data_IF_077331245030
#
_entry.id   IF_077331245030
#
_cell.length_a   1.000
_cell.length_b   1.000
_cell.length_c   1.000
_cell.angle_alpha   90.00
_cell.angle_beta   90.00
_cell.angle_gamma   90.00
#
_symmetry.space_group_name_H-M   'P 1'
#
loop_
_entity.id
_entity.type
_entity.pdbx_description
1 polymer ?
2 branched ?
3 non-polymer ?
4 non-polymer ?
5 water ?
#
# COMPACT_ATOMS: atom_id res chain seq x y z
N UNK A 1 3.58 19.69 -16.67
CA UNK A 1 2.98 21.00 -17.02
C UNK A 1 2.75 21.85 -15.78
N UNK A 2 1.61 21.64 -15.15
CA UNK A 2 1.31 22.39 -13.94
C UNK A 2 1.01 21.38 -12.84
N UNK A 3 1.11 21.82 -11.59
CA UNK A 3 0.82 20.93 -10.48
C UNK A 3 -0.62 20.39 -10.56
N UNK A 4 -0.80 19.09 -10.33
CA UNK A 4 -2.14 18.52 -10.35
C UNK A 4 -2.93 18.92 -9.08
N UNK A 5 -4.23 19.14 -9.25
CA UNK A 5 -5.09 19.47 -8.13
C UNK A 5 -6.18 18.44 -8.10
N UNK A 6 -6.47 17.97 -6.89
CA UNK A 6 -7.52 16.99 -6.62
C UNK A 6 -8.87 17.69 -6.73
N UNK A 7 -9.33 17.91 -7.95
CA UNK A 7 -10.60 18.62 -8.16
C UNK A 7 -11.82 17.75 -8.34
N UNK A 8 -11.65 16.45 -8.46
CA UNK A 8 -12.81 15.57 -8.68
C UNK A 8 -13.12 14.72 -7.50
N UNK A 9 -14.30 14.12 -7.52
CA UNK A 9 -14.73 13.19 -6.48
C UNK A 9 -14.58 11.79 -7.09
N UNK A 10 -14.79 10.74 -6.29
CA UNK A 10 -14.68 9.35 -6.78
C UNK A 10 -15.88 8.95 -7.65
N UNK A 11 -15.63 8.11 -8.66
CA UNK A 11 -16.71 7.60 -9.49
C UNK A 11 -17.46 6.60 -8.61
N UNK A 12 -18.67 6.23 -9.02
CA UNK A 12 -19.47 5.26 -8.30
C UNK A 12 -18.83 3.91 -8.57
N UNK A 13 -18.62 3.13 -7.51
CA UNK A 13 -17.99 1.84 -7.61
C UNK A 13 -19.07 0.78 -7.47
N UNK A 14 -19.47 0.17 -8.59
CA UNK A 14 -20.49 -0.89 -8.56
C UNK A 14 -19.85 -2.27 -8.67
N UNK A 15 -18.58 -2.29 -9.08
CA UNK A 15 -17.77 -3.50 -9.22
C UNK A 15 -16.33 -3.15 -9.58
N UNK A 16 -15.50 -4.17 -9.76
CA UNK A 16 -14.09 -3.98 -10.08
C UNK A 16 -13.74 -4.76 -11.32
N UNK A 17 -12.97 -4.15 -12.21
CA UNK A 17 -12.54 -4.83 -13.44
C UNK A 17 -11.01 -5.03 -13.36
N UNK A 18 -10.49 -6.05 -14.03
CA UNK A 18 -9.05 -6.31 -14.04
C UNK A 18 -8.30 -5.16 -14.74
N UNK A 19 -7.25 -4.66 -14.09
CA UNK A 19 -6.45 -3.55 -14.62
C UNK A 19 -5.08 -4.03 -15.10
N UNK A 20 -4.34 -4.69 -14.21
CA UNK A 20 -3.03 -5.19 -14.57
C UNK A 20 -2.64 -6.40 -13.77
N UNK A 21 -1.78 -7.24 -14.34
CA UNK A 21 -1.34 -8.46 -13.65
C UNK A 21 -0.04 -8.79 -14.32
N UNK A 22 1.01 -9.05 -13.56
CA UNK A 22 2.30 -9.36 -14.17
C UNK A 22 2.72 -10.82 -14.26
N UNK A 23 2.10 -11.72 -13.47
CA UNK A 23 2.45 -13.15 -13.49
C UNK A 23 3.96 -13.32 -13.29
N UNK A 24 4.53 -12.48 -12.44
CA UNK A 24 5.97 -12.48 -12.17
C UNK A 24 6.63 -13.83 -11.79
N UNK A 25 6.04 -14.56 -10.84
CA UNK A 25 6.62 -15.82 -10.40
C UNK A 25 6.49 -16.92 -11.47
N UNK A 26 5.36 -16.98 -12.19
CA UNK A 26 5.20 -17.98 -13.26
C UNK A 26 6.29 -17.75 -14.29
N UNK A 27 6.44 -16.49 -14.71
CA UNK A 27 7.44 -16.15 -15.73
C UNK A 27 8.88 -16.26 -15.21
N UNK A 28 9.05 -15.91 -13.94
CA UNK A 28 10.36 -15.94 -13.32
C UNK A 28 10.98 -17.31 -13.15
N UNK A 29 10.16 -18.36 -13.28
CA UNK A 29 10.67 -19.71 -13.17
C UNK A 29 11.71 -19.94 -14.26
N UNK A 30 11.63 -19.17 -15.36
CA UNK A 30 12.55 -19.32 -16.50
C UNK A 30 12.88 -18.02 -17.25
N UNK A 31 13.11 -16.95 -16.50
CA UNK A 31 13.46 -15.64 -17.04
C UNK A 31 14.17 -14.92 -15.93
N UNK A 32 14.88 -13.86 -16.28
CA UNK A 32 15.61 -13.10 -15.31
C UNK A 32 14.74 -12.09 -14.60
N UNK A 33 13.91 -12.61 -13.70
CA UNK A 33 12.99 -11.80 -12.92
C UNK A 33 13.55 -11.56 -11.53
N UNK A 34 13.49 -10.32 -11.07
CA UNK A 34 14.00 -9.94 -9.77
C UNK A 34 13.09 -10.37 -8.65
N UNK A 35 13.67 -10.74 -7.51
CA UNK A 35 12.87 -11.10 -6.35
C UNK A 35 12.40 -9.75 -5.78
N UNK A 36 11.13 -9.64 -5.44
CA UNK A 36 10.61 -8.40 -4.86
C UNK A 36 9.66 -8.71 -3.72
N UNK A 37 9.14 -7.63 -3.14
CA UNK A 37 8.09 -7.61 -2.13
C UNK A 37 7.70 -6.14 -1.92
N UNK A 38 6.61 -5.89 -1.21
CA UNK A 38 6.12 -4.53 -0.96
C UNK A 38 5.89 -3.76 -2.27
N UNK A 39 5.12 -4.35 -3.20
CA UNK A 39 4.85 -3.66 -4.47
C UNK A 39 3.73 -2.64 -4.36
N UNK A 40 3.56 -1.85 -5.42
CA UNK A 40 2.48 -0.90 -5.50
C UNK A 40 2.41 -0.40 -6.94
N UNK A 41 1.47 0.49 -7.22
CA UNK A 41 1.31 1.04 -8.54
C UNK A 41 1.26 2.55 -8.39
N UNK A 42 1.81 3.29 -9.35
CA UNK A 42 1.76 4.74 -9.28
C UNK A 42 1.77 5.26 -10.71
N UNK A 43 0.97 6.30 -10.96
CA UNK A 43 0.87 6.89 -12.30
C UNK A 43 1.53 8.24 -12.43
N UNK A 44 1.95 8.48 -13.66
CA UNK A 44 2.54 9.72 -14.10
C UNK A 44 1.44 10.25 -15.02
N UNK A 45 1.57 11.50 -15.50
CA UNK A 45 0.51 12.04 -16.37
C UNK A 45 0.33 11.27 -17.70
N UNK A 46 1.35 10.51 -18.08
CA UNK A 46 1.27 9.80 -19.33
C UNK A 46 1.51 8.31 -19.25
N UNK A 47 1.69 7.75 -18.07
CA UNK A 47 1.95 6.33 -17.97
C UNK A 47 1.75 5.85 -16.53
N UNK A 48 1.24 4.64 -16.32
CA UNK A 48 1.12 4.09 -14.97
C UNK A 48 2.14 2.95 -14.93
N UNK A 49 2.89 2.87 -13.85
CA UNK A 49 3.91 1.82 -13.71
C UNK A 49 3.76 1.01 -12.43
N UNK A 50 4.40 -0.16 -12.43
CA UNK A 50 4.45 -1.06 -11.29
C UNK A 50 5.73 -0.67 -10.52
N UNK A 51 5.67 -0.77 -9.20
CA UNK A 51 6.78 -0.42 -8.32
C UNK A 51 6.91 -1.51 -7.28
N UNK A 52 8.13 -1.69 -6.76
CA UNK A 52 8.38 -2.66 -5.70
C UNK A 52 9.79 -2.55 -5.14
N UNK A 53 10.02 -3.16 -3.99
CA UNK A 53 11.35 -3.18 -3.41
C UNK A 53 12.04 -4.47 -3.85
N UNK A 54 13.03 -4.33 -4.72
CA UNK A 54 13.82 -5.45 -5.21
C UNK A 54 14.68 -6.03 -4.09
N UNK A 55 15.07 -7.30 -4.20
CA UNK A 55 15.94 -7.93 -3.21
C UNK A 55 17.36 -8.05 -3.76
N UNK A 56 17.58 -7.50 -4.95
CA UNK A 56 18.91 -7.50 -5.54
C UNK A 56 19.40 -8.85 -6.00
N UNK A 57 18.51 -9.66 -6.57
CA UNK A 57 18.83 -11.00 -7.05
C UNK A 57 17.61 -11.48 -7.86
N UNK A 58 17.82 -12.45 -8.75
CA UNK A 58 16.73 -13.04 -9.51
C UNK A 58 16.15 -14.18 -8.64
N UNK A 59 14.96 -14.66 -8.97
CA UNK A 59 14.31 -15.73 -8.22
C UNK A 59 15.10 -17.05 -8.36
N UNK A 60 15.56 -17.32 -9.57
CA UNK A 60 16.28 -18.54 -9.82
C UNK A 60 17.74 -18.46 -9.38
N UNK A 61 18.21 -17.25 -9.09
CA UNK A 61 19.60 -17.07 -8.70
C UNK A 61 19.80 -17.59 -7.28
N UNK A 62 21.01 -18.05 -6.98
CA UNK A 62 21.32 -18.57 -5.65
C UNK A 62 21.18 -17.56 -4.52
N UNK A 63 21.37 -16.27 -4.84
CA UNK A 63 21.23 -15.23 -3.84
C UNK A 63 19.78 -15.04 -3.41
N UNK A 64 18.84 -15.78 -4.00
CA UNK A 64 17.44 -15.63 -3.58
C UNK A 64 17.24 -16.30 -2.22
N UNK A 65 18.21 -17.12 -1.82
CA UNK A 65 18.13 -17.80 -0.56
C UNK A 65 18.23 -16.76 0.54
N UNK A 66 17.17 -16.59 1.32
CA UNK A 66 17.22 -15.63 2.39
C UNK A 66 16.43 -14.36 2.19
N UNK A 67 15.73 -14.29 1.05
CA UNK A 67 14.96 -13.10 0.74
C UNK A 67 13.71 -12.91 1.59
N UNK A 68 13.56 -13.74 2.62
CA UNK A 68 12.42 -13.55 3.54
C UNK A 68 12.70 -12.30 4.41
N UNK A 69 13.99 -11.96 4.59
CA UNK A 69 14.40 -10.79 5.39
C UNK A 69 14.01 -9.47 4.73
N UNK A 70 13.48 -8.56 5.52
CA UNK A 70 13.03 -7.27 5.00
C UNK A 70 14.03 -6.16 4.69
N UNK A 71 15.15 -6.13 5.40
CA UNK A 71 16.10 -5.05 5.25
C UNK A 71 17.51 -5.48 4.99
N UNK A 72 18.12 -4.96 3.92
CA UNK A 72 19.48 -5.30 3.60
C UNK A 72 19.98 -4.18 2.71
N UNK A 73 21.28 -4.20 2.41
CA UNK A 73 21.91 -3.20 1.56
C UNK A 73 21.66 -3.47 0.08
N UNK A 74 21.00 -4.59 -0.22
CA UNK A 74 20.75 -5.01 -1.60
C UNK A 74 19.35 -4.72 -2.13
N UNK A 75 18.54 -4.03 -1.35
CA UNK A 75 17.18 -3.69 -1.78
C UNK A 75 17.16 -2.33 -2.47
N UNK A 76 16.16 -2.11 -3.31
CA UNK A 76 16.05 -0.84 -4.02
C UNK A 76 14.64 -0.68 -4.53
N UNK A 77 14.17 0.56 -4.59
CA UNK A 77 12.83 0.81 -5.15
C UNK A 77 13.04 0.77 -6.68
N UNK A 78 12.29 -0.09 -7.36
CA UNK A 78 12.39 -0.20 -8.84
C UNK A 78 10.99 -0.03 -9.44
N UNK A 79 10.90 0.45 -10.67
CA UNK A 79 9.61 0.58 -11.34
C UNK A 79 9.78 -0.08 -12.70
N UNK A 80 8.68 -0.54 -13.29
CA UNK A 80 8.74 -1.18 -14.60
C UNK A 80 7.38 -1.05 -15.29
N UNK A 81 7.32 -1.30 -16.60
CA UNK A 81 6.04 -1.08 -17.28
C UNK A 81 4.89 -1.95 -16.76
N UNK A 82 3.69 -1.37 -16.78
CA UNK A 82 2.45 -2.00 -16.31
C UNK A 82 2.24 -3.40 -16.90
N UNK A 83 2.05 -4.37 -15.99
CA UNK A 83 1.81 -5.73 -16.37
C UNK A 83 3.00 -6.54 -16.91
N UNK A 84 4.17 -5.92 -17.03
CA UNK A 84 5.38 -6.64 -17.40
C UNK A 84 5.86 -7.20 -16.07
N UNK A 85 6.75 -8.20 -16.09
CA UNK A 85 7.31 -8.61 -14.79
C UNK A 85 8.54 -7.75 -14.49
N UNK A 86 8.95 -7.70 -13.20
CA UNK A 86 10.15 -6.92 -12.86
C UNK A 86 11.39 -7.68 -13.26
N UNK A 87 11.91 -7.41 -14.45
CA UNK A 87 13.10 -8.10 -14.92
C UNK A 87 14.36 -7.28 -14.74
N UNK A 88 15.50 -7.95 -14.79
CA UNK A 88 16.78 -7.31 -14.61
C UNK A 88 17.03 -6.31 -15.71
N UNK A 89 16.43 -6.55 -16.87
CA UNK A 89 16.63 -5.70 -18.03
C UNK A 89 15.60 -4.60 -18.29
N UNK A 90 14.39 -4.67 -17.77
CA UNK A 90 13.42 -3.61 -18.04
C UNK A 90 13.09 -2.73 -16.81
N UNK A 91 13.72 -3.01 -15.67
CA UNK A 91 13.47 -2.30 -14.43
C UNK A 91 14.32 -1.06 -14.29
N UNK A 92 13.73 -0.01 -13.76
CA UNK A 92 14.43 1.24 -13.56
C UNK A 92 14.58 1.43 -12.05
N UNK A 93 15.77 1.78 -11.57
CA UNK A 93 15.94 2.00 -10.12
C UNK A 93 15.59 3.43 -9.75
N UNK A 94 14.65 3.62 -8.84
CA UNK A 94 14.25 4.95 -8.41
C UNK A 94 15.19 5.49 -7.30
N UNK A 95 15.54 4.61 -6.37
CA UNK A 95 16.43 4.91 -5.25
C UNK A 95 16.76 3.63 -4.46
N UNK A 96 17.77 3.74 -3.59
CA UNK A 96 18.24 2.61 -2.80
C UNK A 96 17.65 2.62 -1.38
N UNK A 97 17.04 1.51 -0.98
CA UNK A 97 16.44 1.45 0.33
C UNK A 97 15.50 0.27 0.53
N UNK A 98 15.04 0.13 1.77
CA UNK A 98 14.16 -0.97 2.12
C UNK A 98 12.75 -0.57 2.57
N UNK A 99 12.39 0.69 2.32
CA UNK A 99 11.07 1.23 2.62
C UNK A 99 10.92 2.42 1.69
N UNK A 100 9.74 2.64 1.14
CA UNK A 100 9.56 3.72 0.20
C UNK A 100 8.14 4.17 -0.01
N UNK A 101 8.05 5.22 -0.81
CA UNK A 101 6.80 5.80 -1.27
C UNK A 101 7.24 6.64 -2.49
N UNK A 102 6.27 7.00 -3.34
CA UNK A 102 6.58 7.74 -4.55
C UNK A 102 5.28 8.29 -5.14
N UNK A 103 5.36 9.49 -5.70
CA UNK A 103 4.19 10.07 -6.32
C UNK A 103 4.56 11.18 -7.29
N UNK A 104 3.74 11.39 -8.30
CA UNK A 104 3.95 12.43 -9.29
C UNK A 104 3.06 13.60 -8.86
N UNK A 105 3.64 14.80 -8.79
CA UNK A 105 2.87 15.97 -8.40
C UNK A 105 2.23 16.68 -9.62
N UNK A 106 2.44 16.15 -10.80
CA UNK A 106 1.86 16.79 -11.98
C UNK A 106 2.96 17.34 -12.87
N UNK A 107 4.05 17.80 -12.27
CA UNK A 107 5.18 18.33 -13.01
C UNK A 107 6.25 17.25 -13.08
N UNK A 108 6.57 16.65 -11.93
CA UNK A 108 7.55 15.58 -11.88
C UNK A 108 7.32 14.62 -10.68
N UNK A 109 8.11 13.56 -10.57
CA UNK A 109 7.94 12.57 -9.51
C UNK A 109 8.91 12.65 -8.34
N UNK A 110 8.38 12.44 -7.15
CA UNK A 110 9.13 12.42 -5.92
C UNK A 110 9.16 10.96 -5.46
N UNK A 111 10.34 10.44 -5.18
CA UNK A 111 10.49 9.07 -4.68
C UNK A 111 11.28 9.22 -3.37
N UNK A 112 10.94 8.41 -2.37
CA UNK A 112 11.60 8.49 -1.08
C UNK A 112 12.01 7.08 -0.70
N UNK A 113 13.28 6.89 -0.39
CA UNK A 113 13.79 5.59 0.02
C UNK A 113 14.52 5.77 1.34
N UNK A 114 14.26 4.83 2.24
CA UNK A 114 14.88 4.84 3.56
C UNK A 114 15.85 3.67 3.65
N UNK A 115 17.07 3.91 4.13
CA UNK A 115 18.00 2.81 4.30
C UNK A 115 18.76 2.98 5.60
N UNK A 116 19.58 2.00 5.94
CA UNK A 116 20.35 2.09 7.15
C UNK A 116 20.15 0.91 8.05
N UNK A 117 20.91 0.85 9.15
CA UNK A 117 20.72 -0.08 10.27
C UNK A 117 19.41 0.30 10.97
N UNK A 118 18.85 -0.62 11.75
CA UNK A 118 17.61 -0.34 12.47
C UNK A 118 17.68 0.90 13.36
N UNK A 119 18.85 1.17 13.93
CA UNK A 119 18.99 2.33 14.82
C UNK A 119 19.63 3.57 14.23
N UNK A 120 19.83 3.62 12.93
CA UNK A 120 20.50 4.78 12.34
C UNK A 120 20.09 4.95 10.89
N UNK A 121 18.81 4.78 10.62
CA UNK A 121 18.28 4.88 9.26
C UNK A 121 18.05 6.32 8.86
N UNK A 122 17.92 6.55 7.56
CA UNK A 122 17.68 7.89 7.04
C UNK A 122 16.90 7.83 5.74
N UNK A 123 16.02 8.80 5.54
CA UNK A 123 15.25 8.87 4.31
C UNK A 123 15.87 9.92 3.39
N UNK A 124 15.98 9.60 2.10
CA UNK A 124 16.45 10.60 1.17
C UNK A 124 15.35 10.78 0.14
N UNK A 125 14.96 12.04 0.00
CA UNK A 125 13.90 12.44 -0.90
C UNK A 125 14.50 12.84 -2.23
N UNK A 126 14.07 12.14 -3.28
CA UNK A 126 14.51 12.40 -4.65
C UNK A 126 13.37 13.13 -5.36
N UNK A 127 13.71 14.11 -6.19
CA UNK A 127 12.70 14.84 -6.91
C UNK A 127 13.29 15.09 -8.30
N UNK A 128 12.57 14.69 -9.35
CA UNK A 128 13.05 14.84 -10.72
C UNK A 128 14.35 14.03 -10.89
N UNK A 129 14.37 12.87 -10.26
CA UNK A 129 15.49 11.94 -10.28
C UNK A 129 16.86 12.38 -9.73
N UNK A 130 16.82 13.31 -8.79
CA UNK A 130 18.01 13.83 -8.12
C UNK A 130 17.69 13.89 -6.63
N UNK A 131 18.65 13.55 -5.76
CA UNK A 131 18.41 13.66 -4.32
C UNK A 131 18.33 15.12 -3.93
N UNK A 132 17.38 15.46 -3.06
CA UNK A 132 17.16 16.85 -2.68
C UNK A 132 17.20 17.14 -1.16
N UNK A 133 16.53 16.29 -0.38
CA UNK A 133 16.41 16.44 1.07
C UNK A 133 16.68 15.10 1.75
N UNK A 134 17.21 15.15 2.96
CA UNK A 134 17.52 13.93 3.74
C UNK A 134 17.01 14.13 5.15
N UNK A 135 16.48 13.07 5.75
CA UNK A 135 15.93 13.11 7.09
C UNK A 135 16.51 11.95 7.85
N UNK A 136 17.10 12.24 9.00
CA UNK A 136 17.66 11.20 9.81
C UNK A 136 16.61 10.67 10.78
N UNK A 137 16.77 9.42 11.20
CA UNK A 137 15.89 8.75 12.14
C UNK A 137 15.69 9.61 13.40
N UNK A 138 14.45 9.72 13.89
CA UNK A 138 14.20 10.48 15.10
C UNK A 138 13.98 9.64 16.35
N UNK A 139 13.57 8.40 16.19
CA UNK A 139 13.34 7.53 17.34
C UNK A 139 14.31 6.35 17.36
N UNK A 140 15.20 6.29 16.38
CA UNK A 140 16.22 5.24 16.30
C UNK A 140 15.69 3.82 16.27
N UNK A 141 14.54 3.62 15.64
CA UNK A 141 14.00 2.27 15.56
C UNK A 141 13.17 2.06 14.29
N UNK A 142 13.91 1.69 13.25
CA UNK A 142 13.38 1.41 11.93
C UNK A 142 12.49 2.49 11.31
N UNK A 143 13.09 3.63 10.95
CA UNK A 143 12.35 4.70 10.27
C UNK A 143 11.70 4.00 9.05
N UNK A 144 10.39 4.18 8.86
CA UNK A 144 9.70 3.50 7.78
C UNK A 144 8.55 4.32 7.21
N UNK A 145 8.13 4.00 5.98
CA UNK A 145 7.04 4.76 5.39
C UNK A 145 5.91 3.95 4.80
N UNK A 146 5.18 4.54 3.84
CA UNK A 146 3.99 3.93 3.27
C UNK A 146 4.00 2.59 2.59
N UNK A 147 4.98 2.36 1.71
CA UNK A 147 5.07 1.13 0.92
C UNK A 147 3.99 1.16 -0.17
N UNK A 148 3.49 2.36 -0.47
CA UNK A 148 2.53 2.57 -1.57
C UNK A 148 2.61 4.05 -1.90
N UNK A 149 1.95 4.48 -2.97
CA UNK A 149 2.06 5.89 -3.38
C UNK A 149 1.50 6.97 -2.48
N UNK A 150 2.17 8.11 -2.51
CA UNK A 150 1.71 9.28 -1.78
C UNK A 150 0.77 10.00 -2.77
N UNK A 151 0.24 11.16 -2.40
CA UNK A 151 -0.69 11.92 -3.25
C UNK A 151 -0.34 13.40 -3.12
N UNK A 152 -0.51 14.16 -4.19
CA UNK A 152 -0.17 15.57 -4.12
C UNK A 152 -1.33 16.41 -4.54
N UNK A 153 -1.32 17.65 -4.10
CA UNK A 153 -2.35 18.58 -4.48
C UNK A 153 -1.66 19.95 -4.54
N UNK A 154 -1.67 20.55 -5.73
CA UNK A 154 -1.04 21.85 -5.95
C UNK A 154 0.40 21.87 -5.46
N UNK A 155 1.12 20.79 -5.77
CA UNK A 155 2.51 20.73 -5.38
C UNK A 155 2.82 20.17 -4.02
N UNK A 156 1.84 20.14 -3.11
CA UNK A 156 2.08 19.60 -1.76
C UNK A 156 1.75 18.11 -1.66
N UNK A 157 2.74 17.31 -1.30
CA UNK A 157 2.62 15.86 -1.20
C UNK A 157 2.93 15.40 0.21
N UNK A 158 1.88 15.17 1.02
CA UNK A 158 2.06 14.64 2.36
C UNK A 158 2.47 13.17 2.33
N UNK A 159 3.33 12.81 3.26
CA UNK A 159 3.83 11.46 3.40
C UNK A 159 3.82 11.12 4.89
N UNK A 160 3.32 9.93 5.23
CA UNK A 160 3.27 9.49 6.61
C UNK A 160 4.46 8.58 6.90
N UNK A 161 5.23 8.89 7.95
CA UNK A 161 6.40 8.11 8.39
C UNK A 161 6.11 7.67 9.82
N UNK A 162 6.75 6.57 10.22
CA UNK A 162 6.67 6.09 11.58
C UNK A 162 8.08 5.71 11.99
N UNK A 163 8.45 6.01 13.22
CA UNK A 163 9.77 5.62 13.73
C UNK A 163 9.53 5.20 15.19
N UNK A 164 10.12 4.09 15.56
CA UNK A 164 9.97 3.57 16.90
C UNK A 164 9.38 2.16 16.91
N UNK A 165 8.95 1.72 18.09
CA UNK A 165 8.39 0.39 18.29
C UNK A 165 7.21 -0.01 17.40
N UNK A 166 7.25 -1.24 16.93
CA UNK A 166 6.21 -1.81 16.10
C UNK A 166 5.18 -2.48 16.99
N UNK A 167 5.45 -2.56 18.28
CA UNK A 167 4.51 -3.23 19.15
C UNK A 167 4.16 -2.40 20.36
N UNK A 168 4.20 -1.10 20.19
CA UNK A 168 3.87 -0.20 21.29
C UNK A 168 3.69 1.16 20.69
N UNK A 169 3.45 2.19 21.51
CA UNK A 169 3.41 3.58 21.02
C UNK A 169 4.69 3.96 20.26
N UNK A 170 4.55 4.62 19.11
CA UNK A 170 5.69 5.02 18.29
C UNK A 170 5.55 6.49 17.88
N UNK A 171 6.53 7.04 17.18
CA UNK A 171 6.45 8.43 16.74
C UNK A 171 6.19 8.57 15.24
N UNK A 172 4.95 8.86 14.91
CA UNK A 172 4.51 9.03 13.56
C UNK A 172 4.44 10.51 13.24
N UNK A 173 4.94 10.88 12.07
CA UNK A 173 4.92 12.27 11.62
C UNK A 173 4.39 12.32 10.19
N UNK A 174 3.72 13.42 9.88
CA UNK A 174 3.20 13.66 8.54
C UNK A 174 4.10 14.79 8.02
N UNK A 175 4.82 14.54 6.92
CA UNK A 175 5.69 15.55 6.33
C UNK A 175 5.00 16.05 5.10
N UNK A 176 5.03 17.36 4.91
CA UNK A 176 4.42 18.01 3.74
C UNK A 176 5.56 18.49 2.88
N UNK A 177 5.77 17.82 1.75
CA UNK A 177 6.84 18.17 0.81
C UNK A 177 6.29 18.94 -0.36
N UNK A 178 7.12 19.79 -0.92
CA UNK A 178 6.79 20.52 -2.13
C UNK A 178 8.11 20.62 -2.88
N UNK A 179 8.12 20.07 -4.10
CA UNK A 179 9.31 19.99 -4.93
C UNK A 179 10.47 19.38 -4.17
N UNK A 180 10.19 18.34 -3.38
CA UNK A 180 11.23 17.66 -2.62
C UNK A 180 11.69 18.30 -1.31
N UNK A 181 11.25 19.52 -1.05
CA UNK A 181 11.66 20.19 0.19
C UNK A 181 10.57 20.13 1.24
N UNK A 182 10.96 20.15 2.52
CA UNK A 182 10.02 20.05 3.62
C UNK A 182 9.42 21.40 3.89
N UNK A 183 8.10 21.46 3.85
CA UNK A 183 7.42 22.71 4.11
C UNK A 183 7.07 22.75 5.56
N UNK A 184 6.78 21.58 6.13
CA UNK A 184 6.34 21.47 7.51
C UNK A 184 6.18 20.00 7.88
N UNK A 185 6.16 19.69 9.17
CA UNK A 185 5.89 18.34 9.61
C UNK A 185 5.10 18.43 10.93
N UNK A 186 4.22 17.47 11.16
CA UNK A 186 3.39 17.40 12.35
C UNK A 186 3.55 16.03 12.95
N UNK A 187 3.48 15.93 14.29
CA UNK A 187 3.20 14.69 15.00
C UNK A 187 1.76 14.21 14.78
N UNK A 188 1.57 12.89 14.77
CA UNK A 188 0.26 12.31 14.57
C UNK A 188 -0.72 12.88 15.60
N UNK A 189 -1.94 13.17 15.15
CA UNK A 189 -2.99 13.72 16.00
C UNK A 189 -4.20 12.81 15.85
N UNK A 190 -5.22 13.03 16.67
CA UNK A 190 -6.43 12.23 16.57
C UNK A 190 -6.42 11.06 17.52
N UNK A 191 -7.28 10.08 17.29
CA UNK A 191 -7.41 8.94 18.17
C UNK A 191 -6.70 7.64 17.77
N UNK A 192 -6.01 7.62 16.62
CA UNK A 192 -5.33 6.39 16.21
C UNK A 192 -4.18 6.12 17.18
N UNK A 193 -4.06 4.89 17.65
CA UNK A 193 -3.02 4.55 18.63
C UNK A 193 -1.66 4.15 18.04
N UNK A 194 -1.65 3.64 16.81
CA UNK A 194 -0.42 3.21 16.16
C UNK A 194 -0.62 3.26 14.65
N UNK A 195 0.34 3.83 13.95
CA UNK A 195 0.25 3.96 12.49
C UNK A 195 1.41 3.32 11.73
N UNK A 196 1.08 2.57 10.69
CA UNK A 196 2.07 1.95 9.85
C UNK A 196 1.52 1.73 8.45
N UNK A 197 2.41 1.82 7.46
CA UNK A 197 2.07 1.56 6.06
C UNK A 197 0.76 2.14 5.53
N UNK A 198 0.65 3.46 5.54
CA UNK A 198 -0.58 4.08 5.06
C UNK A 198 -0.80 3.96 3.56
N UNK A 199 -2.03 3.67 3.17
CA UNK A 199 -2.43 3.55 1.76
C UNK A 199 -3.35 4.74 1.57
N UNK A 200 -2.99 5.63 0.65
CA UNK A 200 -3.74 6.87 0.48
C UNK A 200 -4.27 7.15 -0.91
N UNK A 201 -5.26 8.03 -0.96
CA UNK A 201 -5.85 8.48 -2.23
C UNK A 201 -6.38 9.89 -1.94
N UNK A 202 -6.74 10.61 -2.99
CA UNK A 202 -7.23 11.96 -2.80
C UNK A 202 -8.39 12.27 -3.70
N UNK A 203 -9.30 13.10 -3.21
CA UNK A 203 -10.45 13.55 -3.98
C UNK A 203 -10.97 14.81 -3.34
N UNK A 204 -11.46 15.72 -4.17
CA UNK A 204 -11.99 17.01 -3.73
C UNK A 204 -11.11 17.66 -2.64
N UNK A 205 -9.84 17.83 -2.99
CA UNK A 205 -8.82 18.47 -2.14
C UNK A 205 -8.64 17.92 -0.73
N UNK A 206 -8.87 16.63 -0.55
CA UNK A 206 -8.69 15.99 0.74
C UNK A 206 -7.99 14.67 0.48
N UNK A 207 -7.09 14.26 1.36
CA UNK A 207 -6.35 13.02 1.19
C UNK A 207 -6.72 12.08 2.34
N UNK A 208 -7.13 10.86 2.00
CA UNK A 208 -7.52 9.87 3.00
C UNK A 208 -6.52 8.71 2.97
N UNK A 209 -5.98 8.34 4.12
CA UNK A 209 -5.06 7.23 4.21
C UNK A 209 -5.63 6.19 5.15
N UNK A 210 -5.59 4.93 4.76
CA UNK A 210 -6.07 3.84 5.60
C UNK A 210 -4.75 3.18 5.96
N UNK A 211 -4.48 3.03 7.24
CA UNK A 211 -3.22 2.48 7.67
C UNK A 211 -3.35 1.22 8.43
N UNK A 212 -2.31 0.90 9.17
CA UNK A 212 -2.29 -0.34 9.93
C UNK A 212 -1.82 -0.10 11.34
N UNK A 213 -2.65 -0.54 12.30
CA UNK A 213 -2.30 -0.45 13.71
C UNK A 213 -1.66 -1.80 13.99
N UNK A 214 -0.34 -1.86 14.04
CA UNK A 214 0.29 -3.15 14.25
C UNK A 214 0.21 -3.61 15.71
N UNK A 215 0.05 -2.65 16.62
CA UNK A 215 0.04 -2.92 18.06
C UNK A 215 -1.20 -3.63 18.66
N UNK A 216 -2.37 -3.02 18.53
CA UNK A 216 -3.57 -3.60 19.13
C UNK A 216 -4.88 -3.62 18.32
N UNK A 217 -4.99 -2.82 17.27
CA UNK A 217 -6.22 -2.77 16.49
C UNK A 217 -6.37 -3.70 15.31
N UNK A 218 -7.56 -4.28 15.19
CA UNK A 218 -7.92 -5.17 14.07
C UNK A 218 -8.80 -4.37 13.11
N UNK A 219 -9.29 -3.23 13.59
CA UNK A 219 -10.04 -2.30 12.76
C UNK A 219 -8.88 -1.41 12.26
N UNK A 220 -9.05 -0.71 11.15
CA UNK A 220 -7.95 0.11 10.63
C UNK A 220 -8.05 1.57 11.00
N UNK A 221 -6.93 2.18 11.40
CA UNK A 221 -6.83 3.63 11.57
C UNK A 221 -6.87 4.37 10.25
N UNK A 222 -7.47 5.55 10.28
CA UNK A 222 -7.62 6.38 9.10
C UNK A 222 -7.10 7.73 9.45
N UNK A 223 -6.33 8.29 8.53
CA UNK A 223 -5.78 9.63 8.67
C UNK A 223 -6.37 10.51 7.56
N UNK A 224 -7.06 11.58 7.90
CA UNK A 224 -7.56 12.46 6.87
C UNK A 224 -6.64 13.69 6.87
N UNK A 225 -6.12 14.05 5.71
CA UNK A 225 -5.19 15.15 5.58
C UNK A 225 -5.73 16.26 4.71
N UNK A 226 -5.50 17.50 5.13
CA UNK A 226 -5.91 18.65 4.36
C UNK A 226 -4.62 19.26 3.83
N UNK A 227 -4.35 19.10 2.52
CA UNK A 227 -3.02 19.47 1.98
C UNK A 227 -2.90 20.97 1.73
N UNK A 228 -3.97 21.71 1.92
CA UNK A 228 -3.92 23.15 1.73
C UNK A 228 -3.59 23.83 3.08
N UNK A 229 -4.31 23.43 4.12
CA UNK A 229 -4.11 23.93 5.47
C UNK A 229 -2.90 23.22 6.08
N UNK A 230 -2.59 22.04 5.54
CA UNK A 230 -1.50 21.25 6.05
C UNK A 230 -1.75 20.78 7.47
N UNK A 231 -2.93 20.21 7.69
CA UNK A 231 -3.34 19.63 8.98
C UNK A 231 -3.97 18.26 8.72
N UNK A 232 -4.27 17.54 9.79
CA UNK A 232 -4.83 16.22 9.65
C UNK A 232 -5.52 15.80 10.93
N UNK A 233 -6.28 14.72 10.84
CA UNK A 233 -6.87 14.16 12.03
C UNK A 233 -6.83 12.67 11.79
N UNK A 234 -7.12 11.90 12.82
CA UNK A 234 -7.13 10.46 12.70
C UNK A 234 -8.18 9.81 13.59
N UNK A 235 -8.65 8.63 13.17
CA UNK A 235 -9.64 7.86 13.93
C UNK A 235 -9.54 6.43 13.41
N UNK A 236 -10.49 5.59 13.80
CA UNK A 236 -10.51 4.23 13.31
C UNK A 236 -11.81 4.07 12.48
N UNK A 237 -11.80 3.09 11.57
CA UNK A 237 -13.00 2.78 10.79
C UNK A 237 -13.96 2.15 11.82
N UNK A 238 -15.15 2.73 11.95
CA UNK A 238 -16.19 2.29 12.89
C UNK A 238 -16.74 0.91 12.64
N UNK A 239 -16.92 0.58 11.37
CA UNK A 239 -17.52 -0.69 10.99
C UNK A 239 -17.04 -1.92 11.76
N UNK A 240 -17.97 -2.84 12.10
CA UNK A 240 -17.65 -4.15 12.66
C UNK A 240 -17.02 -5.12 11.65
N UNK A 241 -16.98 -4.74 10.37
CA UNK A 241 -16.35 -5.57 9.33
C UNK A 241 -14.85 -5.26 9.45
N UNK A 242 -14.15 -6.12 10.19
CA UNK A 242 -12.72 -5.92 10.48
C UNK A 242 -11.84 -6.24 9.28
N UNK A 243 -10.86 -5.38 9.01
CA UNK A 243 -10.06 -5.60 7.82
C UNK A 243 -8.55 -5.81 7.97
N UNK A 244 -8.04 -5.90 9.19
CA UNK A 244 -6.62 -6.19 9.33
C UNK A 244 -6.49 -7.72 9.27
N UNK A 245 -5.27 -8.22 9.46
CA UNK A 245 -5.01 -9.66 9.45
C UNK A 245 -3.68 -9.92 10.17
N UNK A 246 -3.64 -10.91 11.07
CA UNK A 246 -4.75 -11.69 11.62
C UNK A 246 -5.73 -10.83 12.43
N UNK A 247 -6.94 -11.32 12.62
CA UNK A 247 -7.93 -10.56 13.33
C UNK A 247 -8.93 -11.52 13.98
N UNK A 248 -9.76 -11.01 14.91
CA UNK A 248 -10.86 -11.80 15.48
C UNK A 248 -11.97 -11.90 14.46
N UNK A 249 -13.00 -12.67 14.76
CA UNK A 249 -14.13 -12.75 13.85
C UNK A 249 -14.88 -11.46 13.97
N UNK A 250 -15.66 -11.09 12.95
CA UNK A 250 -16.42 -9.84 13.00
C UNK A 250 -17.46 -9.89 14.11
N UNK A 251 -17.53 -8.81 14.92
CA UNK A 251 -18.61 -8.60 15.90
C UNK A 251 -19.80 -7.91 15.24
N UNK A 252 -20.77 -7.55 16.07
CA UNK A 252 -21.97 -6.89 15.61
C UNK A 252 -21.84 -5.38 15.65
N UNK A 253 -20.89 -4.88 16.44
CA UNK A 253 -20.69 -3.45 16.55
C UNK A 253 -19.18 -3.20 16.67
N UNK A 254 -18.68 -2.21 15.94
CA UNK A 254 -17.26 -1.91 15.95
C UNK A 254 -16.90 -0.76 16.87
N UNK A 255 -15.69 -0.24 16.74
CA UNK A 255 -15.23 0.87 17.57
C UNK A 255 -14.70 1.97 16.65
N UNK A 256 -15.09 3.21 16.94
CA UNK A 256 -14.71 4.37 16.14
C UNK A 256 -13.44 5.07 16.56
N UNK A 257 -13.16 5.04 17.86
CA UNK A 257 -11.98 5.73 18.34
C UNK A 257 -11.02 4.91 19.16
N UNK A 258 -11.14 3.60 19.09
CA UNK A 258 -10.24 2.75 19.85
C UNK A 258 -9.92 1.60 18.98
N UNK A 259 -8.76 0.99 19.16
CA UNK A 259 -8.51 -0.27 18.47
C UNK A 259 -9.46 -1.34 18.96
N UNK A 260 -9.90 -2.19 18.03
CA UNK A 260 -10.77 -3.28 18.40
C UNK A 260 -9.81 -4.42 18.78
N UNK A 261 -9.94 -4.99 19.99
CA UNK A 261 -8.90 -5.88 20.53
C UNK A 261 -9.09 -7.32 20.04
N UNK A 262 -8.09 -8.16 20.26
CA UNK A 262 -8.23 -9.54 19.82
C UNK A 262 -6.93 -10.11 19.30
N UNK A 263 -6.17 -9.28 18.60
CA UNK A 263 -4.86 -9.70 18.10
C UNK A 263 -3.88 -8.57 18.36
N UNK A 264 -2.69 -8.93 18.83
CA UNK A 264 -1.68 -7.92 19.13
C UNK A 264 -0.44 -8.08 18.30
N UNK A 265 0.28 -6.99 18.13
CA UNK A 265 1.56 -7.02 17.44
C UNK A 265 1.64 -7.76 16.11
N UNK A 266 0.76 -7.41 15.19
CA UNK A 266 0.79 -8.00 13.85
C UNK A 266 -0.26 -7.32 13.00
N UNK A 267 -0.18 -7.51 11.69
CA UNK A 267 -1.16 -6.88 10.82
C UNK A 267 -0.71 -7.03 9.40
N UNK A 268 -1.31 -6.27 8.49
CA UNK A 268 -0.96 -6.34 7.08
C UNK A 268 -1.36 -5.01 6.46
N UNK A 269 -0.53 -4.50 5.56
CA UNK A 269 -0.87 -3.25 4.90
C UNK A 269 -2.17 -3.48 4.12
N UNK A 270 -3.11 -2.56 4.24
CA UNK A 270 -4.38 -2.68 3.53
C UNK A 270 -4.90 -1.31 3.14
N UNK A 271 -6.14 -1.22 2.66
CA UNK A 271 -6.66 0.08 2.24
C UNK A 271 -8.17 0.05 2.21
N UNK A 272 -8.76 1.20 1.90
CA UNK A 272 -10.21 1.29 1.74
C UNK A 272 -10.54 2.57 1.01
N UNK A 273 -11.73 2.61 0.42
CA UNK A 273 -12.20 3.82 -0.24
C UNK A 273 -13.40 4.19 0.61
N UNK A 274 -13.31 5.32 1.29
CA UNK A 274 -14.37 5.77 2.20
C UNK A 274 -15.10 6.94 1.59
N UNK A 275 -16.32 6.69 1.11
CA UNK A 275 -17.07 7.72 0.42
C UNK A 275 -18.58 7.58 0.63
N UNK A 276 -19.01 7.71 1.89
CA UNK A 276 -20.42 7.62 2.21
C UNK A 276 -20.96 6.25 1.87
N UNK A 277 -22.02 6.18 1.08
CA UNK A 277 -22.58 4.88 0.70
C UNK A 277 -21.65 4.17 -0.31
N UNK A 278 -20.87 4.96 -1.03
CA UNK A 278 -19.94 4.46 -2.04
C UNK A 278 -18.63 4.02 -1.38
N UNK A 279 -18.75 3.29 -0.26
CA UNK A 279 -17.61 2.81 0.52
C UNK A 279 -17.31 1.34 0.32
N UNK A 280 -16.06 1.03 -0.02
CA UNK A 280 -15.63 -0.34 -0.23
C UNK A 280 -14.39 -0.65 0.61
N UNK A 281 -14.41 -1.77 1.32
CA UNK A 281 -13.29 -2.20 2.16
C UNK A 281 -12.64 -3.43 1.52
N UNK A 282 -11.34 -3.55 1.66
CA UNK A 282 -10.66 -4.71 1.13
C UNK A 282 -10.11 -5.45 2.33
N UNK A 283 -10.05 -6.79 2.26
CA UNK A 283 -9.50 -7.59 3.36
C UNK A 283 -9.16 -8.98 2.89
N UNK A 284 -8.27 -9.64 3.63
CA UNK A 284 -7.94 -11.02 3.33
C UNK A 284 -9.21 -11.80 3.76
N UNK A 285 -9.48 -12.94 3.13
CA UNK A 285 -10.66 -13.75 3.50
C UNK A 285 -10.37 -14.46 4.83
N UNK A 286 -9.19 -15.04 4.95
CA UNK A 286 -8.78 -15.71 6.18
C UNK A 286 -8.58 -14.71 7.31
N UNK A 287 -9.03 -15.05 8.52
CA UNK A 287 -8.81 -14.15 9.66
C UNK A 287 -7.44 -14.52 10.29
N UNK A 288 -6.91 -15.66 9.89
CA UNK A 288 -5.65 -16.16 10.44
C UNK A 288 -4.41 -15.86 9.62
N UNK A 289 -4.47 -15.99 8.31
CA UNK A 289 -3.29 -15.69 7.50
C UNK A 289 -3.56 -14.82 6.27
N UNK A 290 -2.50 -14.45 5.56
CA UNK A 290 -2.59 -13.60 4.37
C UNK A 290 -3.04 -14.51 3.25
N UNK A 291 -4.29 -14.89 3.34
CA UNK A 291 -4.89 -15.84 2.43
C UNK A 291 -6.19 -15.31 1.89
N UNK A 292 -6.36 -15.37 0.58
CA UNK A 292 -7.57 -14.86 -0.05
C UNK A 292 -7.69 -13.34 -0.03
N UNK A 293 -8.62 -12.80 -0.81
CA UNK A 293 -8.84 -11.36 -0.80
C UNK A 293 -10.19 -11.02 -1.37
N UNK A 294 -10.90 -10.13 -0.69
CA UNK A 294 -12.20 -9.72 -1.13
C UNK A 294 -12.39 -8.22 -0.90
N UNK A 295 -13.36 -7.69 -1.63
CA UNK A 295 -13.73 -6.29 -1.54
C UNK A 295 -15.19 -6.35 -1.09
N UNK A 296 -15.55 -5.54 -0.09
CA UNK A 296 -16.92 -5.50 0.42
C UNK A 296 -17.43 -4.06 0.46
N UNK A 297 -18.63 -3.86 -0.07
CA UNK A 297 -19.26 -2.54 -0.05
C UNK A 297 -19.92 -2.47 1.33
N UNK A 298 -19.47 -1.54 2.15
CA UNK A 298 -19.99 -1.38 3.50
C UNK A 298 -20.34 0.09 3.62
N UNK A 299 -21.61 0.44 3.35
CA UNK A 299 -22.02 1.85 3.35
C UNK A 299 -21.72 2.54 4.68
N UNK A 300 -21.06 3.70 4.61
CA UNK A 300 -20.68 4.48 5.77
C UNK A 300 -19.81 3.78 6.79
N UNK A 301 -18.93 2.89 6.33
CA UNK A 301 -18.06 2.15 7.22
C UNK A 301 -17.29 3.02 8.21
N UNK A 302 -16.82 4.17 7.74
CA UNK A 302 -16.04 5.08 8.58
C UNK A 302 -16.76 5.61 9.82
N UNK A 303 -18.04 5.94 9.65
CA UNK A 303 -18.80 6.52 10.74
C UNK A 303 -19.91 5.69 11.36
N UNK A 304 -20.26 4.57 10.75
CA UNK A 304 -21.36 3.75 11.25
C UNK A 304 -20.84 2.50 11.93
N UNK A 305 -20.89 2.46 13.26
CA UNK A 305 -20.36 1.33 14.03
C UNK A 305 -21.13 0.00 13.97
N UNK A 306 -22.15 -0.05 13.12
CA UNK A 306 -22.90 -1.27 12.97
C UNK A 306 -23.04 -1.61 11.48
N UNK A 307 -22.34 -0.85 10.64
CA UNK A 307 -22.38 -1.04 9.20
C UNK A 307 -21.88 -2.44 8.76
N UNK A 308 -22.64 -3.11 7.89
CA UNK A 308 -22.32 -4.45 7.38
C UNK A 308 -22.44 -4.44 5.85
N UNK A 309 -21.92 -5.47 5.16
CA UNK A 309 -21.77 -5.41 3.70
C UNK A 309 -23.09 -5.50 2.90
N UNK A 310 -23.19 -4.77 1.82
CA UNK A 310 -24.39 -4.86 1.02
C UNK A 310 -24.07 -5.47 -0.33
N UNK A 311 -22.79 -5.71 -0.60
CA UNK A 311 -22.36 -6.26 -1.88
C UNK A 311 -20.89 -6.60 -1.72
N UNK A 312 -20.37 -7.41 -2.63
CA UNK A 312 -18.96 -7.76 -2.53
C UNK A 312 -18.42 -8.36 -3.80
N UNK A 313 -17.12 -8.59 -3.82
CA UNK A 313 -16.49 -9.19 -4.97
C UNK A 313 -15.24 -9.90 -4.45
N UNK A 314 -15.10 -11.17 -4.80
CA UNK A 314 -13.92 -11.91 -4.40
C UNK A 314 -12.83 -11.69 -5.43
N UNK A 315 -11.64 -11.34 -4.95
CA UNK A 315 -10.51 -11.06 -5.83
C UNK A 315 -9.55 -12.26 -5.89
N UNK A 316 -9.24 -12.83 -4.73
CA UNK A 316 -8.36 -13.98 -4.64
C UNK A 316 -9.08 -14.99 -3.73
N UNK A 317 -9.16 -16.26 -4.16
CA UNK A 317 -9.81 -17.30 -3.36
C UNK A 317 -9.02 -17.58 -2.09
N UNK A 318 -9.69 -18.04 -1.04
CA UNK A 318 -8.98 -18.30 0.21
C UNK A 318 -7.95 -19.41 0.15
N UNK A 319 -7.94 -20.14 -0.94
CA UNK A 319 -6.99 -21.20 -1.12
C UNK A 319 -5.71 -20.66 -1.78
N UNK A 320 -5.68 -19.35 -2.07
CA UNK A 320 -4.50 -18.75 -2.69
C UNK A 320 -3.95 -17.66 -1.79
N UNK A 321 -2.65 -17.47 -1.84
CA UNK A 321 -1.98 -16.47 -1.03
C UNK A 321 -2.17 -15.04 -1.53
N UNK A 322 -2.30 -14.10 -0.60
CA UNK A 322 -2.42 -12.69 -0.92
C UNK A 322 -1.27 -12.02 -0.19
N UNK A 323 -1.48 -10.85 0.39
CA UNK A 323 -0.40 -10.16 1.10
C UNK A 323 -0.79 -8.70 1.18
N UNK A 324 0.16 -7.79 1.02
CA UNK A 324 -0.12 -6.35 1.06
C UNK A 324 -1.11 -5.89 -0.01
N UNK A 325 -1.80 -4.79 0.24
CA UNK A 325 -2.72 -4.24 -0.74
C UNK A 325 -2.72 -2.73 -0.47
N UNK A 326 -2.92 -1.94 -1.51
CA UNK A 326 -2.91 -0.49 -1.35
C UNK A 326 -3.71 0.17 -2.44
N UNK A 327 -3.93 1.47 -2.29
CA UNK A 327 -4.70 2.23 -3.24
C UNK A 327 -3.82 3.11 -4.14
N UNK A 328 -4.35 3.44 -5.31
CA UNK A 328 -3.71 4.35 -6.25
C UNK A 328 -4.81 4.73 -7.21
N UNK A 329 -4.65 5.83 -7.92
CA UNK A 329 -5.65 6.21 -8.93
C UNK A 329 -4.89 6.95 -10.02
N UNK A 330 -5.40 6.87 -11.23
CA UNK A 330 -4.77 7.62 -12.28
C UNK A 330 -5.45 9.00 -12.28
N UNK A 331 -4.85 9.95 -11.58
CA UNK A 331 -5.38 11.31 -11.47
C UNK A 331 -5.37 12.09 -12.78
N UNK A 332 -4.75 11.53 -13.80
CA UNK A 332 -4.63 12.18 -15.11
C UNK A 332 -5.52 11.55 -16.21
N UNK A 333 -6.39 10.63 -15.82
CA UNK A 333 -7.32 9.97 -16.74
C UNK A 333 -8.39 11.00 -17.13
N UNK A 334 -8.97 10.85 -18.30
CA UNK A 334 -10.03 11.77 -18.72
C UNK A 334 -11.30 11.41 -17.95
N UNK A 335 -12.21 12.35 -17.79
CA UNK A 335 -13.42 11.98 -17.08
C UNK A 335 -13.88 12.95 -16.02
N UNK A 336 -15.08 12.72 -15.53
CA UNK A 336 -15.69 13.59 -14.56
C UNK A 336 -15.36 13.21 -13.14
N UNK A 337 -14.84 12.01 -12.94
CA UNK A 337 -14.54 11.55 -11.59
C UNK A 337 -13.27 10.72 -11.57
N UNK A 338 -12.78 10.39 -10.38
CA UNK A 338 -11.56 9.58 -10.23
C UNK A 338 -11.99 8.14 -10.07
N UNK A 339 -11.39 7.26 -10.87
CA UNK A 339 -11.72 5.84 -10.82
C UNK A 339 -10.80 5.21 -9.79
N UNK A 340 -11.40 4.63 -8.75
CA UNK A 340 -10.65 4.00 -7.67
C UNK A 340 -9.93 2.72 -8.15
N UNK A 341 -8.68 2.55 -7.74
CA UNK A 341 -7.96 1.34 -8.11
C UNK A 341 -7.23 0.83 -6.88
N UNK A 342 -6.72 -0.39 -6.96
CA UNK A 342 -5.95 -0.98 -5.86
C UNK A 342 -5.14 -2.12 -6.46
N UNK A 343 -4.16 -2.58 -5.69
CA UNK A 343 -3.35 -3.70 -6.09
C UNK A 343 -3.31 -4.63 -4.86
N UNK A 344 -3.00 -5.90 -5.12
CA UNK A 344 -2.84 -6.91 -4.08
C UNK A 344 -1.50 -7.61 -4.43
N UNK A 345 -0.67 -7.76 -3.41
CA UNK A 345 0.62 -8.43 -3.54
C UNK A 345 0.28 -9.89 -3.31
N UNK A 346 0.70 -10.76 -4.22
CA UNK A 346 0.45 -12.20 -4.08
C UNK A 346 1.80 -12.83 -3.69
N UNK A 347 2.02 -12.97 -2.38
CA UNK A 347 3.28 -13.53 -1.88
C UNK A 347 3.39 -15.04 -2.06
N UNK A 348 4.55 -15.48 -2.50
CA UNK A 348 4.83 -16.90 -2.72
C UNK A 348 6.15 -17.17 -2.02
N UNK A 349 6.37 -18.43 -1.61
CA UNK A 349 7.59 -18.78 -0.94
C UNK A 349 7.45 -18.70 0.57
N UNK A 350 8.55 -18.37 1.25
CA UNK A 350 8.52 -18.32 2.70
C UNK A 350 7.75 -17.13 3.23
N UNK A 351 7.10 -17.28 4.39
CA UNK A 351 7.17 -18.44 5.30
C UNK A 351 6.18 -19.59 5.02
N UNK A 352 5.07 -19.31 4.34
CA UNK A 352 4.06 -20.34 4.07
C UNK A 352 4.48 -21.52 3.18
N UNK A 353 5.21 -21.24 2.12
CA UNK A 353 5.64 -22.30 1.23
C UNK A 353 7.12 -22.51 1.46
N UNK A 354 7.44 -23.34 2.45
CA UNK A 354 8.84 -23.53 2.81
C UNK A 354 9.71 -24.50 2.08
N UNK A 355 9.23 -25.06 0.98
CA UNK A 355 10.04 -25.97 0.20
C UNK A 355 11.08 -25.19 -0.59
N UNK A 356 10.85 -23.88 -0.77
CA UNK A 356 11.82 -23.05 -1.47
C UNK A 356 12.43 -22.16 -0.40
N UNK A 357 13.59 -21.57 -0.68
CA UNK A 357 14.28 -20.74 0.27
C UNK A 357 14.11 -19.24 0.08
N UNK A 358 13.32 -18.87 -0.93
CA UNK A 358 13.10 -17.48 -1.23
C UNK A 358 11.67 -17.05 -0.88
N UNK A 359 11.44 -15.75 -0.97
CA UNK A 359 10.14 -15.13 -0.76
C UNK A 359 10.03 -14.08 -1.87
N UNK A 360 8.98 -14.13 -2.67
CA UNK A 360 8.79 -13.11 -3.70
C UNK A 360 7.30 -12.88 -3.89
N UNK A 361 6.91 -12.17 -4.93
CA UNK A 361 5.49 -11.92 -5.14
C UNK A 361 5.21 -11.55 -6.59
N UNK A 362 3.93 -11.56 -6.96
CA UNK A 362 3.50 -11.09 -8.26
C UNK A 362 2.43 -10.06 -7.87
N UNK A 363 1.82 -9.39 -8.84
CA UNK A 363 0.84 -8.36 -8.52
C UNK A 363 -0.43 -8.53 -9.32
N UNK A 364 -1.55 -8.14 -8.72
CA UNK A 364 -2.81 -8.08 -9.45
C UNK A 364 -3.42 -6.74 -9.04
N UNK A 365 -4.01 -6.03 -10.00
CA UNK A 365 -4.64 -4.75 -9.68
C UNK A 365 -5.91 -4.62 -10.48
N UNK A 366 -6.87 -3.93 -9.88
CA UNK A 366 -8.17 -3.71 -10.48
C UNK A 366 -8.50 -2.26 -10.29
N UNK A 367 -9.51 -1.80 -11.03
CA UNK A 367 -10.02 -0.45 -10.93
C UNK A 367 -11.52 -0.59 -10.92
N UNK A 368 -12.21 0.44 -10.47
CA UNK A 368 -13.66 0.36 -10.38
C UNK A 368 -14.40 0.54 -11.68
N UNK A 369 -15.61 0.00 -11.72
CA UNK A 369 -16.50 0.13 -12.87
C UNK A 369 -17.86 0.56 -12.32
N UNK A 370 -18.62 1.33 -13.10
CA UNK A 370 -19.97 1.75 -12.70
C UNK A 370 -20.98 0.69 -13.09
N UNK A 371 -20.50 -0.29 -13.86
CA UNK A 371 -21.27 -1.44 -14.30
C UNK A 371 -21.19 -2.47 -13.18
N UNK A 372 -22.01 -3.51 -13.26
CA UNK A 372 -21.94 -4.59 -12.25
C UNK A 372 -21.36 -5.78 -12.98
N UNK A 373 -20.04 -5.82 -13.08
CA UNK A 373 -19.36 -6.88 -13.82
C UNK A 373 -19.26 -8.19 -13.09
N UNK A 374 -19.18 -9.27 -13.87
CA UNK A 374 -19.02 -10.60 -13.32
C UNK A 374 -17.63 -10.68 -12.69
N UNK A 375 -17.45 -11.56 -11.72
CA UNK A 375 -16.16 -11.70 -11.05
C UNK A 375 -15.36 -12.96 -11.39
N UNK A 376 -14.04 -12.88 -11.24
CA UNK A 376 -13.17 -14.02 -11.48
C UNK A 376 -12.14 -13.88 -10.36
N UNK A 377 -11.43 -14.95 -10.05
CA UNK A 377 -10.39 -14.90 -9.02
C UNK A 377 -9.07 -14.83 -9.78
N UNK A 378 -8.11 -14.12 -9.21
CA UNK A 378 -6.81 -13.86 -9.83
C UNK A 378 -5.64 -14.27 -8.96
N UNK A 379 -5.31 -15.55 -8.95
CA UNK A 379 -4.22 -16.02 -8.10
C UNK A 379 -2.89 -15.80 -8.80
N UNK A 380 -1.81 -16.00 -8.06
CA UNK A 380 -0.47 -15.83 -8.61
C UNK A 380 -0.27 -16.72 -9.82
N UNK A 381 -0.67 -17.99 -9.72
CA UNK A 381 -0.56 -18.90 -10.83
C UNK A 381 0.67 -19.79 -10.94
N UNK A 382 1.71 -19.53 -10.15
CA UNK A 382 2.89 -20.37 -10.21
C UNK A 382 2.70 -21.66 -9.43
N UNK A 383 3.40 -22.71 -9.86
CA UNK A 383 3.37 -24.02 -9.19
C UNK A 383 4.71 -24.13 -8.51
N UNK A 384 4.73 -24.03 -7.18
CA UNK A 384 5.98 -24.11 -6.42
C UNK A 384 6.82 -25.35 -6.76
N UNK A 385 6.15 -26.46 -7.04
CA UNK A 385 6.83 -27.70 -7.33
C UNK A 385 7.82 -27.56 -8.45
N UNK A 386 7.59 -26.65 -9.39
CA UNK A 386 8.52 -26.45 -10.52
C UNK A 386 9.87 -25.80 -10.11
N UNK A 387 9.89 -25.17 -8.93
CA UNK A 387 11.12 -24.51 -8.46
C UNK A 387 11.99 -25.41 -7.62
N UNK A 388 11.50 -26.61 -7.32
CA UNK A 388 12.25 -27.55 -6.48
C UNK A 388 13.23 -28.31 -7.33
X LIG B 1 24.86 6.58 13.83
X LIG B 1 25.92 5.82 14.73
X LIG B 1 27.04 6.74 15.23
X LIG B 1 27.58 7.53 14.00
X LIG B 1 26.45 8.27 13.18
X LIG B 1 26.96 8.96 11.94
X LIG B 1 25.14 4.22 16.35
X LIG B 1 24.22 3.95 17.51
X LIG B 1 25.09 5.45 15.85
X LIG B 1 28.06 6.02 15.88
X LIG B 1 28.53 8.58 14.42
X LIG B 1 25.51 7.32 12.77
X LIG B 1 27.82 8.07 11.19
X LIG B 1 25.91 3.35 15.93
X LIG B 2 29.78 8.61 13.76
X LIG B 2 30.49 9.91 13.86
X LIG B 2 31.82 9.86 13.21
X LIG B 2 32.59 8.67 13.81
X LIG B 2 31.77 7.40 13.72
X LIG B 2 32.28 6.09 14.21
X LIG B 2 29.05 11.79 13.83
X LIG B 2 28.22 12.86 13.16
X LIG B 2 29.73 10.88 13.16
X LIG B 2 32.50 11.06 13.31
X LIG B 2 33.75 8.45 13.07
X LIG B 2 30.55 7.60 14.37
X LIG B 2 32.93 6.42 15.41
X LIG B 2 29.04 11.82 15.05
X LIG B 3 35.02 8.54 13.63
X LIG B 3 36.08 7.91 12.74
X LIG B 3 37.41 8.21 13.39
X LIG B 3 37.65 9.67 13.68
X LIG B 3 36.54 10.15 14.49
X LIG B 3 36.65 11.61 14.72
X LIG B 3 36.06 8.39 11.42
X LIG B 3 38.42 7.86 12.50
X LIG B 3 38.85 9.91 14.34
X LIG B 3 35.30 9.91 13.83
X LIG B 3 35.88 11.84 15.88
X LIG B 4 39.52 7.23 13.07
X LIG B 4 40.60 7.06 12.04
X LIG B 4 40.07 6.06 11.00
X LIG B 4 39.77 4.73 11.68
X LIG B 4 38.67 4.97 12.59
X LIG B 4 38.41 3.68 13.33
X LIG B 4 41.73 6.54 12.81
X LIG B 4 40.97 5.81 9.97
X LIG B 4 39.44 3.69 10.79
X LIG B 4 39.05 5.98 13.56
X LIG B 4 37.39 4.00 14.24
X LIG B 5 42.96 6.26 12.17
X LIG B 5 43.80 5.59 13.27
X LIG B 5 44.17 6.60 14.32
X LIG B 5 44.73 7.86 13.67
X LIG B 5 43.82 8.47 12.59
X LIG B 5 44.51 9.69 11.97
X LIG B 5 45.01 5.13 12.64
X LIG B 5 45.15 6.04 15.15
X LIG B 5 44.81 8.79 14.71
X LIG B 5 43.60 7.44 11.60
X LIG B 5 45.68 9.28 11.29
X LIG B 6 45.14 3.77 12.47
X LIG B 6 46.54 3.60 11.96
X LIG B 6 46.70 4.16 10.54
X LIG B 6 45.66 3.50 9.57
X LIG B 6 44.27 3.81 10.14
X LIG B 6 43.13 3.20 9.32
X LIG B 6 46.81 2.23 11.95
X LIG B 6 47.99 3.88 10.07
X LIG B 6 45.84 4.00 8.29
X LIG B 6 44.18 3.28 11.52
X LIG B 6 43.31 1.80 9.31
X LIG B 7 36.56 12.48 16.90
X LIG B 7 35.54 12.96 17.87
X LIG B 7 35.67 14.45 18.24
X LIG B 7 37.20 14.70 18.23
X LIG B 7 37.78 14.59 16.93
X LIG B 7 39.25 14.27 16.94
X LIG B 7 35.79 12.07 18.94
X LIG B 7 35.09 14.57 19.52
X LIG B 7 37.62 16.03 18.59
X LIG B 7 37.08 13.61 16.25
X LIG B 7 39.38 12.99 17.59
X LIG C 1 -3.77 23.85 -9.58
X LIG C 1 -3.72 24.21 -11.05
X LIG C 1 -2.62 25.17 -11.34
X LIG C 1 -2.95 26.41 -10.58
X LIG C 1 -3.19 26.05 -9.08
X LIG C 1 -3.76 27.33 -8.44
X LIG C 1 -3.94 22.73 -12.93
X LIG C 1 -3.49 21.42 -13.56
X LIG C 1 -3.37 23.02 -11.76
X LIG C 1 -2.44 25.43 -12.73
X LIG C 1 -1.92 27.42 -10.68
X LIG C 1 -4.18 25.01 -8.93
X LIG C 1 -4.15 27.00 -7.16
X LIG C 1 -4.81 23.44 -13.42
X LIG D 1 19.87 -21.62 2.05
X LIG D 1 20.20 -22.98 1.66
X LIG D 1 20.18 -23.91 2.88
X LIG D 1 21.07 -23.37 4.00
X LIG D 1 20.49 -21.97 4.35
X LIG D 1 20.99 -21.11 5.49
X LIG D 1 19.66 -23.76 -0.52
X LIG D 1 18.70 -24.29 -1.59
X LIG D 1 19.21 -23.48 0.70
X LIG D 1 20.59 -25.21 2.51
X LIG D 1 21.02 -24.31 5.09
X LIG D 1 20.61 -21.18 3.20
X LIG D 1 22.16 -20.37 5.09
X LIG D 1 20.83 -23.57 -0.85
X LIG E 1 -3.32 -4.98 13.85
#
# INVERSE_FOLDING_TARGET
RDFNNLTKGLCTINSWHIYGKDNAVRIGEDSDVLVTREPYVSCDPDECRFYALSQGTTIRGKHSNGTIHDRSQYRALISWPLSSPPTVYNSRVECIGWSSTSCHDGKTRMSICISGPNNNASAVIWYNRRPVTEINTWARNILRTQESECVCHNGVCPVVFTDGSATGPAETRIYYFKEGKILKWEPLAGTAKHIEECSCYGERAEITCTCRDNWQGSNRPVIRIDPVAMTHTSQYICSPVLTDNPRPNDPTVGKCNDPYPGNNNNGVKGFSYLDGVNTWLGRTISIASRSGYEMLKVPNALTDDKSKPTQGQTIVLNTDWSGYSGSFMDYWAEGECYRACFYVELIRGRPKEDKVWWTSNSIVSMCSSTEFLGQWDWPDGAKIEYFL
NAG C1 C2 C3 C4 C5 C6 C7 C8 N2 O3 O4 O5 O6 O7
NAG C1 C2 C3 C4 C5 C6 C7 C8 N2 O3 O4 O5 O6 O7
MAN C1 C2 C3 C4 C5 C6 O2 O3 O4 O5 O6
MAN C1 C2 C3 C4 C5 C6 O2 O3 O4 O5 O6
MAN C1 C2 C3 C4 C5 C6 O2 O3 O4 O5 O6
MAN C1 C2 C3 C4 C5 C6 O2 O3 O4 O5 O6
MAN C1 C2 C3 C4 C5 C6 O2 O3 O4 O5 O6
NAG C1 C2 C3 C4 C5 C6 C7 C8 N2 O3 O4 O5 O6 O7
NAG C1 C2 C3 C4 C5 C6 C7 C8 N2 O3 O4 O5 O6 O7
CA CA
#
